data_IF_060991878057
#
_entry.id   IF_060991878057
#
_cell.length_a   1.000
_cell.length_b   1.000
_cell.length_c   1.000
_cell.angle_alpha   90.00
_cell.angle_beta   90.00
_cell.angle_gamma   90.00
#
_symmetry.space_group_name_H-M   'P 1'
#
loop_
_entity.id
_entity.type
_entity.pdbx_description
1 polymer ?
#
# COMPACT_ATOMS: atom_id res chain seq x y z
N UNK A 1 13.21 -17.33 15.07
CA UNK A 1 12.49 -16.65 13.75
C UNK A 1 11.37 -17.80 13.67
N UNK A 2 10.98 -18.71 13.73
CA UNK A 2 9.94 -19.87 14.11
C UNK A 2 8.85 -18.99 14.25
N UNK A 3 9.03 -18.40 15.53
CA UNK A 3 8.24 -17.35 16.47
C UNK A 3 7.41 -16.50 15.63
N UNK A 4 8.01 -15.95 14.77
CA UNK A 4 7.06 -14.56 13.93
C UNK A 4 6.03 -15.66 12.86
N UNK A 5 6.32 -16.21 12.48
CA UNK A 5 5.35 -17.18 11.65
C UNK A 5 3.94 -17.82 12.65
N UNK A 6 4.85 -18.23 13.51
CA UNK A 6 3.74 -18.68 14.84
C UNK A 6 3.04 -17.54 15.09
N UNK A 7 3.06 -16.61 15.47
CA UNK A 7 2.67 -15.18 15.99
C UNK A 7 2.00 -14.89 14.89
N UNK A 8 2.06 -14.03 14.10
CA UNK A 8 1.20 -14.21 12.43
C UNK A 8 0.05 -14.78 12.13
N UNK A 9 0.27 -16.75 12.29
CA UNK A 9 -0.80 -17.56 12.18
C UNK A 9 -1.78 -17.48 13.51
N UNK A 10 -1.22 -16.89 14.54
CA UNK A 10 -2.23 -17.01 15.71
C UNK A 10 -3.13 -15.24 15.80
N UNK A 11 -2.40 -14.50 15.22
CA UNK A 11 -2.68 -12.98 15.14
C UNK A 11 -4.25 -13.39 14.27
N UNK A 12 -4.14 -13.94 13.11
CA UNK A 12 -4.74 -13.99 11.49
C UNK A 12 -5.48 -15.71 11.93
N UNK A 13 -7.22 -15.31 11.69
CA UNK A 13 -7.55 -16.75 11.90
C UNK A 13 -8.13 -17.37 10.84
N UNK A 14 -8.05 -16.76 9.63
CA UNK A 14 -8.16 -16.98 7.94
C UNK A 14 -6.66 -16.62 7.06
N UNK A 15 -5.19 -17.14 7.44
CA UNK A 15 -3.89 -16.06 7.10
C UNK A 15 -4.21 -16.97 5.26
N UNK A 16 -4.45 -18.31 5.28
CA UNK A 16 -4.26 -18.97 3.98
C UNK A 16 -5.48 -18.30 2.92
N UNK A 17 -7.06 -18.60 3.53
CA UNK A 17 -7.69 -18.14 2.67
C UNK A 17 -7.70 -16.96 2.41
N UNK A 18 -7.37 -15.78 2.97
CA UNK A 18 -7.66 -14.91 2.56
C UNK A 18 -6.80 -14.25 1.75
N UNK A 19 -7.52 -13.31 0.23
CA UNK A 19 -6.61 -13.61 -0.77
C UNK A 19 -6.81 -12.05 -1.68
N UNK A 20 -6.36 -11.20 -0.45
CA UNK A 20 -6.21 -9.43 -1.02
C UNK A 20 -5.10 -9.19 -0.45
N UNK A 21 -4.03 -9.80 0.20
CA UNK A 21 -2.87 -9.32 0.73
C UNK A 21 -2.22 -8.36 -0.74
N UNK A 22 -1.04 -7.63 -0.76
CA UNK A 22 -0.06 -7.39 -1.42
C UNK A 22 0.73 -7.93 -2.43
N UNK A 23 0.64 -9.29 -2.47
CA UNK A 23 1.13 -10.45 -2.81
C UNK A 23 -0.29 -10.96 -3.55
N UNK A 24 -1.39 -11.05 -3.50
CA UNK A 24 -2.55 -11.63 -4.38
C UNK A 24 -2.66 -9.99 -5.11
N UNK A 25 -2.52 -9.16 -4.88
CA UNK A 25 -2.98 -7.96 -5.66
C UNK A 25 -2.01 -7.93 -7.05
N UNK A 26 -0.32 -8.25 -7.13
CA UNK A 26 0.41 -8.17 -7.37
C UNK A 26 0.43 -9.34 -8.51
N UNK A 27 0.29 -10.48 -7.97
CA UNK A 27 0.08 -11.78 -8.89
C UNK A 27 -1.42 -11.68 -9.95
N UNK A 28 -2.25 -10.94 -9.42
CA UNK A 28 -3.50 -11.18 -10.35
C UNK A 28 -3.20 -9.61 -11.61
N UNK A 29 -2.13 -9.17 -10.98
CA UNK A 29 -1.98 -7.72 -11.78
C UNK A 29 -0.71 -7.79 -13.07
N UNK A 30 -0.27 -9.35 -12.93
CA UNK A 30 0.63 -9.81 -13.61
C UNK A 30 2.00 -8.51 -13.37
N UNK A 31 2.66 -8.58 -12.22
CA UNK A 31 3.38 -7.87 -11.83
C UNK A 31 3.78 -5.63 -11.71
N UNK A 32 2.38 -5.91 -11.38
CA UNK A 32 1.92 -3.82 -11.17
C UNK A 32 1.17 -3.70 -10.11
N UNK A 33 0.97 -2.54 -9.34
CA UNK A 33 -0.28 -2.45 -8.62
C UNK A 33 -1.10 -1.32 -9.31
N UNK A 34 -2.61 -1.03 -9.07
CA UNK A 34 -2.58 0.22 -9.13
C UNK A 34 -3.39 1.08 -8.30
N UNK A 35 -3.06 2.49 -7.67
CA UNK A 35 -3.42 3.30 -6.71
C UNK A 35 -4.38 4.23 -6.87
N UNK A 36 -5.15 4.20 -5.68
CA UNK A 36 -6.22 5.87 -5.90
C UNK A 36 -5.96 6.49 -4.93
N UNK A 37 -5.66 7.54 -5.13
CA UNK A 37 -5.70 8.90 -4.04
C UNK A 37 -6.73 9.51 -3.27
N UNK A 38 -6.80 9.25 -2.20
CA UNK A 38 -7.95 9.88 -1.02
C UNK A 38 -7.55 11.02 -0.36
N UNK A 39 -7.74 12.49 -1.27
CA UNK A 39 -7.01 13.50 -0.67
C UNK A 39 -8.09 13.88 0.54
N UNK A 40 -8.17 13.78 1.90
CA UNK A 40 -9.14 13.91 2.85
C UNK A 40 -8.88 15.42 3.32
N UNK A 41 -8.55 16.33 2.67
CA UNK A 41 -8.12 17.63 3.40
C UNK A 41 -9.20 18.95 2.28
N UNK A 42 -8.88 20.38 2.66
CA UNK A 42 -9.25 21.28 1.83
C UNK A 42 -7.91 22.09 1.04
N UNK A 43 -7.30 21.69 1.70
CA UNK A 43 -5.99 22.21 1.16
C UNK A 43 -5.46 21.95 0.18
N UNK A 44 -5.02 23.21 -1.27
CA UNK A 44 -5.31 22.81 -2.59
C UNK A 44 -3.85 22.26 -3.25
N UNK A 45 -4.74 21.39 -3.90
CA UNK A 45 -3.31 20.44 -4.28
C UNK A 45 -3.06 21.21 -6.02
N UNK A 46 -1.85 21.77 -5.89
CA UNK A 46 -1.11 21.84 -7.50
C UNK A 46 -0.36 20.53 -8.20
N UNK A 47 -0.38 21.07 -9.77
CA UNK A 47 0.18 19.60 -10.19
C UNK A 47 1.30 19.13 -9.62
N UNK A 48 2.62 20.54 -9.25
CA UNK A 48 3.43 19.58 -8.66
C UNK A 48 3.81 19.03 -7.80
N UNK A 49 2.78 18.87 -6.74
CA UNK A 49 2.69 18.53 -5.45
C UNK A 49 1.80 17.02 -5.64
N UNK A 50 0.77 16.78 -6.69
CA UNK A 50 0.16 15.92 -7.36
C UNK A 50 1.60 14.89 -7.85
N UNK A 51 2.35 15.49 -8.38
CA UNK A 51 3.70 14.68 -9.24
C UNK A 51 3.98 14.50 -8.06
N UNK A 52 4.58 15.30 -7.60
CA UNK A 52 6.11 14.87 -5.74
C UNK A 52 4.96 13.88 -5.20
N UNK A 53 3.68 13.74 -4.84
CA UNK A 53 3.00 12.64 -4.37
C UNK A 53 3.12 10.95 -4.92
N UNK A 54 2.77 11.65 -6.37
CA UNK A 54 2.75 10.18 -7.12
C UNK A 54 4.17 9.59 -7.23
N UNK A 55 5.60 10.09 -6.94
CA UNK A 55 6.98 9.98 -7.26
C UNK A 55 7.34 9.75 -5.93
N UNK A 56 6.75 10.25 -4.69
CA UNK A 56 7.06 9.46 -3.49
C UNK A 56 6.44 8.37 -2.93
N UNK A 57 5.11 8.09 -3.86
CA UNK A 57 4.38 6.65 -3.14
C UNK A 57 5.16 5.65 -4.22
N UNK A 58 5.24 6.09 -5.53
CA UNK A 58 6.29 5.01 -6.45
C UNK A 58 6.96 4.40 -5.55
N UNK A 59 8.13 5.39 -5.30
CA UNK A 59 9.68 4.83 -4.59
C UNK A 59 9.48 4.73 -3.34
N UNK A 60 8.31 5.24 -2.25
CA UNK A 60 8.13 3.87 -1.20
C UNK A 60 7.92 2.48 -1.21
N UNK A 61 6.66 2.54 -2.41
CA UNK A 61 5.91 1.00 -2.20
C UNK A 61 7.29 -0.12 -2.51
N UNK A 62 7.69 1.12 -4.24
CA UNK A 62 8.48 0.38 -4.73
C UNK A 62 10.09 -0.33 -3.89
N UNK A 63 10.29 0.53 -2.60
CA UNK A 63 11.39 -0.01 -1.66
C UNK A 63 11.06 -1.67 -1.23
N UNK A 64 9.78 -2.05 -0.66
CA UNK A 64 8.95 -3.50 -0.73
C UNK A 64 9.43 -4.36 -1.75
N UNK A 65 9.16 -4.20 -2.80
CA UNK A 65 9.50 -5.12 -3.91
C UNK A 65 10.66 -5.36 -4.48
N UNK A 66 11.92 -4.21 -3.51
CA UNK A 66 13.02 -4.01 -3.81
C UNK A 66 13.49 -4.97 -3.10
N UNK A 67 13.17 -5.29 -1.51
CA UNK A 67 13.19 -6.14 -0.83
C UNK A 67 12.98 -7.16 -1.05
N UNK A 68 12.28 -7.83 -1.93
CA UNK A 68 12.04 -9.09 -2.69
C UNK A 68 13.65 -9.80 -4.05
N UNK A 69 14.37 -8.81 -3.78
CA UNK A 69 15.40 -9.36 -4.99
C UNK A 69 16.35 -9.35 -4.17
N UNK A 70 17.52 -10.14 -4.91
CA UNK A 70 18.91 -10.19 -4.00
C UNK A 70 19.65 -10.31 -5.54
N UNK A 71 20.32 -9.14 -6.06
CA UNK A 71 21.16 -8.59 -7.21
C UNK A 71 19.82 -8.57 -8.63
N UNK A 72 19.14 -8.24 -8.07
CA UNK A 72 18.06 -7.57 -9.02
C UNK A 72 17.10 -8.84 -9.62
N UNK A 73 17.43 -10.16 -8.64
CA UNK A 73 17.17 -11.54 -9.00
C UNK A 73 15.56 -11.70 -7.88
N UNK A 74 14.83 -12.42 -8.45
CA UNK A 74 13.51 -12.47 -7.50
C UNK A 74 13.83 -13.85 -6.89
N UNK A 75 14.11 -13.38 -4.93
CA UNK A 75 14.05 -14.65 -4.03
C UNK A 75 12.61 -15.42 -4.24
N UNK A 76 13.59 -16.80 -3.75
CA UNK A 76 12.23 -17.66 -3.24
C UNK A 76 11.08 -18.08 -4.97
N UNK A 77 11.37 -18.21 -5.69
CA UNK A 77 10.50 -18.44 -7.18
C UNK A 77 9.46 -16.94 -7.03
N UNK A 78 9.98 -15.62 -6.55
CA UNK A 78 9.51 -14.44 -6.76
C UNK A 78 9.15 -13.96 -8.43
N UNK A 79 8.51 -13.63 -9.07
CA UNK A 79 8.51 -13.88 -10.56
C UNK A 79 8.64 -12.29 -10.80
N UNK A 80 8.96 -11.31 -10.43
CA UNK A 80 8.93 -10.00 -10.62
C UNK A 80 9.93 -9.80 -10.65
N UNK A 81 11.08 -9.10 -11.37
CA UNK A 81 12.04 -8.39 -10.99
C UNK A 81 11.69 -6.53 -11.36
N UNK A 82 10.64 -6.25 -11.40
CA UNK A 82 9.86 -4.78 -11.03
C UNK A 82 8.53 -5.07 -11.20
N UNK A 83 8.01 -3.84 -9.97
CA UNK A 83 6.66 -4.10 -9.53
C UNK A 83 5.90 -2.48 -9.91
N UNK A 84 5.33 -2.07 -11.26
CA UNK A 84 5.41 -0.70 -11.44
C UNK A 84 3.91 -0.54 -10.74
N UNK A 85 4.26 0.55 -9.54
CA UNK A 85 2.94 1.73 -9.50
C UNK A 85 2.04 2.31 -10.15
N UNK A 86 1.30 2.26 -11.01
CA UNK A 86 0.33 3.65 -11.35
C UNK A 86 -0.52 4.17 -10.41
N UNK A 87 -0.30 5.38 -10.68
CA UNK A 87 -2.12 6.37 -9.56
C UNK A 87 -2.79 6.01 -11.00
N UNK A 88 -4.03 5.95 -10.98
CA UNK A 88 -4.89 5.46 -11.83
C UNK A 88 -6.47 6.49 -11.30
N UNK A 89 -6.57 6.67 -10.04
CA UNK A 89 -7.60 8.26 -9.68
C UNK A 89 -6.89 8.46 -8.73
N UNK A 90 -7.64 10.35 -8.54
CA UNK A 90 -7.72 10.65 -7.33
C UNK A 90 -9.30 11.27 -6.78
N UNK A 91 -9.62 10.91 -5.29
CA UNK A 91 -10.45 11.35 -4.82
C UNK A 91 -10.49 12.76 -3.78
N UNK A 92 -11.40 13.55 -4.10
CA UNK A 92 -11.31 14.47 -3.58
C UNK A 92 -12.97 15.25 -3.09
N UNK A 93 -13.03 15.93 -1.91
CA UNK A 93 -14.32 16.51 -1.12
C UNK A 93 -14.97 17.08 -2.47
N UNK A 94 -14.21 18.51 -3.12
CA UNK A 94 -14.44 19.12 -3.87
C UNK A 94 -13.38 19.29 -5.13
N UNK A 95 -14.09 19.43 -6.55
CA UNK A 95 -13.48 19.77 -7.38
C UNK A 95 -11.88 20.85 -7.74
N UNK A 96 -12.40 22.03 -6.95
CA UNK A 96 -11.83 23.02 -6.66
C UNK A 96 -10.29 23.14 -5.88
N UNK A 97 -10.54 22.06 -4.93
CA UNK A 97 -9.18 21.38 -4.17
C UNK A 97 -8.22 21.29 -5.49
N UNK A 98 -8.46 20.66 -6.43
CA UNK A 98 -7.30 20.36 -7.20
C UNK A 98 -7.18 21.16 -8.14
N UNK A 99 -6.12 22.27 -8.28
CA UNK A 99 -5.78 23.42 -9.18
C UNK A 99 -4.37 22.75 -10.60
N UNK A 100 -5.55 21.55 -11.21
CA UNK A 100 -4.78 21.06 -12.04
C UNK A 100 -6.08 20.62 -13.17
N UNK A 101 -5.97 20.26 -14.29
CA UNK A 101 -7.11 20.21 -15.22
C UNK A 101 -6.82 18.79 -16.24
N UNK A 102 -5.60 18.51 -16.10
CA UNK A 102 -4.95 17.35 -17.31
C UNK A 102 -6.09 15.81 -16.67
N UNK A 103 -5.74 14.84 -17.46
CA UNK A 103 -6.71 13.86 -17.49
C UNK A 103 -5.89 12.84 -17.41
N UNK A 104 -4.52 12.77 -16.68
CA UNK A 104 -3.46 11.99 -16.41
C UNK A 104 -3.74 10.82 -15.54
N UNK A 105 -5.17 11.00 -14.79
CA UNK A 105 -5.93 9.96 -13.68
C UNK A 105 -7.61 10.21 -13.88
N UNK A 106 -7.93 9.43 -12.68
CA UNK A 106 -9.46 9.66 -13.17
C UNK A 106 -9.74 10.49 -11.47
N UNK A 107 -11.01 11.34 -12.21
CA UNK A 107 -11.07 12.50 -10.94
C UNK A 107 -12.55 12.05 -10.06
N UNK A 108 -12.82 11.72 -8.66
CA UNK A 108 -13.91 11.29 -7.74
C UNK A 108 -14.49 12.66 -6.79
N UNK A 109 -14.67 13.46 -7.76
CA UNK A 109 -15.12 14.86 -6.54
C UNK A 109 -16.78 14.34 -6.54
N UNK A 110 -16.47 14.08 -5.14
CA UNK A 110 -17.93 14.59 -4.33
C UNK A 110 -18.15 13.10 -4.03
N UNK A 111 -17.58 12.15 -4.36
CA UNK A 111 -17.55 10.61 -4.05
C UNK A 111 -17.36 10.79 -2.58
N UNK A 112 -18.40 10.81 -1.38
CA UNK A 112 -18.11 10.33 -0.43
C UNK A 112 -18.50 8.94 0.32
N UNK A 113 -17.49 8.77 1.48
CA UNK A 113 -18.05 7.15 2.23
C UNK A 113 -18.72 7.50 3.13
N UNK A 114 -19.49 6.49 3.53
CA UNK A 114 -20.30 6.60 5.19
C UNK A 114 -19.94 7.47 5.87
N UNK A 115 -18.84 8.17 5.92
CA UNK A 115 -18.05 9.02 7.09
C UNK A 115 -17.89 10.71 6.48
N UNK A 116 -18.40 10.62 5.42
CA UNK A 116 -18.42 12.07 4.35
C UNK A 116 -16.87 12.23 3.64
N UNK A 117 -15.95 11.37 4.05
CA UNK A 117 -15.00 11.03 3.65
C UNK A 117 -14.38 11.01 1.84
N UNK A 118 -13.46 11.87 1.31
CA UNK A 118 -13.75 11.72 -0.53
C UNK A 118 -13.13 10.54 -0.96
N UNK A 119 -13.66 9.01 -1.62
CA UNK A 119 -13.42 7.98 -1.94
C UNK A 119 -13.60 8.26 -3.70
N UNK A 120 -12.55 7.16 -3.92
CA UNK A 120 -12.53 6.47 -5.49
C UNK A 120 -13.23 5.59 -5.46
N UNK A 121 -14.18 5.53 -6.72
CA UNK A 121 -15.42 4.78 -7.19
C UNK A 121 -15.21 3.44 -6.45
N UNK A 122 -16.05 2.81 -5.69
CA UNK A 122 -15.88 1.50 -5.00
C UNK A 122 -16.11 0.60 -6.17
N UNK A 123 -16.92 0.42 -6.97
CA UNK A 123 -17.01 -0.20 -8.25
C UNK A 123 -15.88 -0.69 -9.05
N UNK A 124 -14.25 -0.09 -8.53
CA UNK A 124 -13.36 0.21 -9.01
C UNK A 124 -12.13 -0.44 -8.30
N UNK A 125 -12.38 -0.74 -6.75
CA UNK A 125 -11.72 -0.70 -5.68
C UNK A 125 -11.59 -2.26 -5.45
N UNK A 126 -10.69 -2.99 -5.28
CA UNK A 126 -10.59 -4.69 -5.25
C UNK A 126 -10.69 -4.90 -4.29
N UNK A 127 -10.58 -3.93 -2.88
CA UNK A 127 -11.28 -3.91 -1.71
C UNK A 127 -12.84 -4.63 -1.73
N UNK A 128 -13.24 -3.89 -2.64
CA UNK A 128 -14.82 -3.99 -2.77
C UNK A 128 -15.01 -5.15 -3.67
N UNK A 129 -14.39 -5.68 -4.48
CA UNK A 129 -14.52 -6.48 -5.78
C UNK A 129 -12.81 -7.73 -6.05
N UNK A 130 -13.17 -8.11 -4.77
CA UNK A 130 -11.90 -9.23 -4.28
C UNK A 130 -11.86 -10.24 -4.64
N UNK A 131 -13.72 -10.34 -5.62
CA UNK A 131 -14.06 -11.47 -7.13
C UNK A 131 -12.97 -11.10 -8.20
N UNK A 132 -12.19 -10.29 -9.08
CA UNK A 132 -12.12 -9.65 -9.63
C UNK A 132 -13.32 -9.31 -10.92
N UNK A 133 -14.29 -9.05 -10.44
CA UNK A 133 -15.39 -8.79 -11.35
C UNK A 133 -15.47 -7.00 -11.32
N UNK A 134 -14.96 -6.10 -12.30
CA UNK A 134 -14.40 -4.76 -12.56
C UNK A 134 -15.50 -4.12 -13.58
N UNK A 135 -16.34 -5.40 -14.29
CA UNK A 135 -16.98 -4.84 -15.23
C UNK A 135 -18.47 -3.86 -14.84
N UNK A 136 -18.73 -3.31 -13.34
CA UNK A 136 -18.76 -2.30 -12.96
C UNK A 136 -18.19 -0.75 -13.14
N UNK A 137 -16.73 -0.93 -13.05
CA UNK A 137 -15.71 0.05 -13.47
C UNK A 137 -15.81 0.40 -14.20
N UNK A 138 -16.52 2.11 -14.64
CA UNK A 138 -16.37 2.43 -16.02
C UNK A 138 -14.90 2.16 -16.88
N UNK A 139 -13.41 2.28 -16.36
CA UNK A 139 -12.69 2.14 -16.79
C UNK A 139 -12.40 0.43 -16.67
N UNK A 140 -13.28 -0.72 -16.16
CA UNK A 140 -12.95 -1.70 -16.23
C UNK A 140 -11.38 -2.11 -15.91
N UNK A 141 -10.96 -3.36 -15.61
CA UNK A 141 -9.96 -3.81 -15.33
C UNK A 141 -8.74 -3.02 -15.53
N UNK A 142 -8.48 -1.97 -16.64
CA UNK A 142 -7.71 -1.33 -16.75
C UNK A 142 -7.65 0.16 -15.76
N UNK A 143 -8.60 0.26 -15.32
CA UNK A 143 -8.57 1.72 -14.53
C UNK A 143 -9.10 0.97 -12.98
N UNK A 144 -8.87 0.15 -12.24
CA UNK A 144 -8.93 -0.16 -11.13
C UNK A 144 -7.80 -0.15 -9.93
N UNK A 145 -8.16 0.18 -9.30
CA UNK A 145 -7.38 0.16 -7.93
C UNK A 145 -6.97 -0.85 -6.84
N UNK A 146 -5.84 -1.28 -6.87
CA UNK A 146 -5.60 -2.51 -5.56
C UNK A 146 -5.35 -1.37 -4.11
N UNK A 147 -5.06 -0.85 -4.37
CA UNK A 147 -4.91 0.39 -2.94
C UNK A 147 -5.09 1.58 -3.24
N UNK A 148 -5.26 1.97 -1.59
CA UNK A 148 -5.78 3.47 -2.09
C UNK A 148 -4.93 4.20 -0.71
N UNK A 149 -4.18 5.04 -1.20
CA UNK A 149 -3.55 6.26 -0.08
C UNK A 149 -4.38 7.41 0.08
N UNK A 150 -4.53 7.19 1.61
CA UNK A 150 -5.41 8.30 2.14
C UNK A 150 -4.24 9.20 2.85
N UNK A 151 -4.72 10.86 2.56
CA UNK A 151 -4.47 11.33 2.48
C UNK A 151 -5.11 12.32 4.15
N UNK A 152 -5.05 12.26 5.07
CA UNK A 152 -5.92 12.99 6.45
C UNK A 152 -5.19 13.44 7.16
N UNK A 153 -6.58 15.02 6.27
CA UNK A 153 -6.19 16.46 7.46
C UNK A 153 -6.08 15.91 8.97
N UNK A 154 -5.00 16.54 9.75
CA UNK A 154 -5.22 16.18 11.03
C UNK A 154 -4.67 15.19 11.78
N UNK A 155 -4.84 14.06 10.88
CA UNK A 155 -4.30 12.70 11.31
C UNK A 155 -3.19 12.22 11.55
N UNK A 156 -3.12 11.31 12.74
CA UNK A 156 -1.93 11.23 13.76
C UNK A 156 -1.33 9.75 13.20
N UNK A 157 -0.06 9.31 13.24
CA UNK A 157 0.07 7.33 13.33
C UNK A 157 -0.30 7.30 11.64
N UNK A 158 -0.29 6.08 11.52
CA UNK A 158 -0.96 5.16 10.30
C UNK A 158 -1.53 4.25 10.71
N UNK A 159 -2.11 3.84 9.36
CA UNK A 159 -3.16 2.43 9.49
C UNK A 159 -2.99 2.05 7.99
N UNK A 160 -2.61 1.23 7.81
CA UNK A 160 -1.98 -0.11 6.77
C UNK A 160 -3.06 -1.23 6.74
N UNK A 161 -3.13 -2.02 5.13
CA UNK A 161 -3.63 -3.40 4.92
C UNK A 161 -3.69 -3.80 3.72
N UNK A 162 -4.75 -4.42 3.26
CA UNK A 162 -4.79 -5.01 1.45
C UNK A 162 -5.59 -4.26 0.82
N UNK A 163 -5.95 -3.06 1.87
CA UNK A 163 -7.26 -1.99 0.90
C UNK A 163 -6.45 -0.51 0.88
N UNK A 164 -5.02 -0.43 1.52
CA UNK A 164 -4.44 0.68 1.29
C UNK A 164 -3.76 1.09 2.26
N UNK A 165 -3.23 2.41 2.58
CA UNK A 165 -2.57 3.31 3.67
C UNK A 165 -3.06 4.37 3.94
N UNK A 166 -3.19 4.89 5.00
CA UNK A 166 -3.72 6.23 5.83
C UNK A 166 -2.75 6.48 6.48
N UNK A 167 -2.41 7.78 6.22
CA UNK A 167 -1.42 8.83 7.19
C UNK A 167 -1.86 10.53 7.42
N UNK A 168 -1.20 11.06 7.85
CA UNK A 168 -1.54 12.76 8.27
C UNK A 168 -1.02 13.14 6.91
N UNK A 169 -2.26 14.31 6.10
CA UNK A 169 -1.57 14.24 4.89
C UNK A 169 -0.76 15.37 5.21
N UNK A 170 -0.59 16.33 6.10
CA UNK A 170 0.67 17.21 6.52
C UNK A 170 1.80 16.74 6.79
N UNK A 171 1.71 15.39 7.90
CA UNK A 171 3.09 14.73 7.71
C UNK A 171 3.52 14.35 6.61
N UNK A 172 3.00 13.22 5.04
CA UNK A 172 3.13 12.64 4.37
C UNK A 172 3.63 13.56 3.06
N UNK A 173 3.02 15.03 2.97
CA UNK A 173 3.42 16.16 2.55
C UNK A 173 4.61 16.76 2.60
N UNK A 174 4.83 16.77 4.32
CA UNK A 174 6.10 17.24 5.21
C UNK A 174 7.23 16.59 4.40
N UNK A 175 7.31 15.45 3.99
CA UNK A 175 8.32 14.04 4.23
C UNK A 175 8.63 13.56 3.00
N UNK A 176 7.84 14.49 1.12
CA UNK A 176 7.95 14.16 0.45
C UNK A 176 9.40 13.87 0.02
N UNK A 177 10.24 14.72 0.37
CA UNK A 177 11.55 14.96 0.06
C UNK A 177 12.50 13.66 0.67
N UNK A 178 11.99 13.29 1.50
CA UNK A 178 13.01 12.34 2.74
C UNK A 178 13.17 10.76 1.89
N UNK A 179 14.10 10.33 1.98
CA UNK A 179 14.63 9.09 1.61
C UNK A 179 13.89 7.83 1.95
N UNK A 180 13.44 7.86 3.11
CA UNK A 180 12.27 6.85 3.52
C UNK A 180 11.04 7.67 4.54
N UNK A 181 9.60 7.78 4.11
CA UNK A 181 8.63 8.28 4.36
C UNK A 181 8.17 7.04 5.55
N UNK A 182 8.76 7.31 6.73
CA UNK A 182 8.61 6.20 8.21
C UNK A 182 7.43 5.58 8.08
N UNK A 183 6.70 6.39 8.76
CA UNK A 183 5.03 5.69 9.02
C UNK A 183 4.57 5.27 7.88
N UNK A 184 4.49 5.64 6.44
CA UNK A 184 3.93 5.34 5.06
C UNK A 184 5.13 4.01 4.83
N UNK A 185 6.18 3.72 5.16
CA UNK A 185 6.76 2.69 5.10
C UNK A 185 5.99 1.70 5.40
N UNK A 186 6.01 1.67 7.06
CA UNK A 186 5.51 0.44 8.31
C UNK A 186 3.70 0.37 7.54
N UNK A 187 3.18 0.87 7.30
CA UNK A 187 1.46 1.29 7.04
C UNK A 187 1.79 0.20 5.48
N UNK A 188 2.40 0.47 4.37
CA UNK A 188 2.94 -0.33 2.93
C UNK A 188 3.55 -2.15 3.78
N UNK A 189 4.08 -2.20 4.75
CA UNK A 189 4.17 -3.77 5.40
C UNK A 189 2.94 -4.13 5.95
N UNK A 190 1.97 -3.71 6.08
CA UNK A 190 0.17 -4.72 6.52
C UNK A 190 0.24 -4.70 5.21
N UNK A 191 0.48 -4.17 3.99
CA UNK A 191 -0.08 -4.44 2.78
C UNK A 191 0.30 -5.99 2.30
N UNK A 192 1.41 -6.79 3.18
CA UNK A 192 1.86 -7.67 2.66
C UNK A 192 1.47 -8.29 3.97
N UNK A 193 1.11 -8.28 4.64
CA UNK A 193 0.67 -9.13 5.91
C UNK A 193 1.45 -9.30 6.61
N UNK A 194 2.36 -8.31 6.90
CA UNK A 194 3.67 -8.34 8.09
C UNK A 194 2.68 -7.75 9.48
N UNK A 195 2.74 -8.18 10.56
CA UNK A 195 2.13 -7.77 12.29
C UNK A 195 2.77 -6.36 12.32
N UNK A 196 2.02 -5.71 13.04
CA UNK A 196 2.59 -4.84 14.40
C UNK A 196 3.34 -5.51 15.82
N UNK A 197 4.35 -5.01 15.76
CA UNK A 197 5.15 -5.35 17.33
C UNK A 197 5.25 -4.67 18.45
N UNK A 198 4.21 -4.18 18.60
CA UNK A 198 4.03 -2.96 20.09
C UNK A 198 4.11 -4.09 21.30
N UNK A 199 3.30 -5.35 21.27
CA UNK A 199 3.13 -6.12 22.35
C UNK A 199 4.17 -7.05 22.51
N UNK A 200 5.20 -7.51 21.40
CA UNK A 200 5.73 -8.54 21.47
C UNK A 200 6.85 -8.49 20.36
N UNK A 201 8.18 -8.91 20.67
CA UNK A 201 9.10 -8.81 19.65
C UNK A 201 9.69 -10.04 19.59
N UNK A 202 10.32 -10.50 18.18
CA UNK A 202 11.27 -11.60 18.59
C UNK A 202 12.41 -12.32 18.77
N UNK A 203 12.47 -12.78 19.59
CA UNK A 203 13.62 -13.24 20.14
C UNK A 203 15.40 -12.90 19.79
N UNK A 204 15.84 -12.19 20.35
CA UNK A 204 17.50 -11.81 19.45
C UNK A 204 17.28 -10.71 18.23
N UNK A 205 15.81 -10.48 18.19
CA UNK A 205 15.75 -9.24 16.89
C UNK A 205 15.48 -7.86 17.71
N UNK A 206 16.35 -7.20 17.31
CA UNK A 206 16.25 -5.60 17.29
C UNK A 206 15.81 -4.77 16.36
N UNK A 207 15.03 -3.68 16.16
CA UNK A 207 15.07 -2.44 15.16
C UNK A 207 15.43 -3.08 14.22
N UNK A 208 13.92 -3.09 13.68
CA UNK A 208 12.72 -3.16 12.28
C UNK A 208 11.68 -2.00 12.17
N UNK A 209 11.69 -1.81 10.92
CA UNK A 209 10.55 -1.35 10.70
C UNK A 209 9.21 -1.36 11.46
N UNK A 210 8.48 -2.51 11.25
CA UNK A 210 7.65 -3.09 11.93
C UNK A 210 7.14 -3.16 13.30
N UNK A 211 8.67 -3.42 13.99
CA UNK A 211 8.29 -2.14 15.41
C UNK A 211 8.45 -1.48 15.23
N UNK A 212 7.57 -0.58 15.52
CA UNK A 212 6.84 0.84 15.45
C UNK A 212 7.56 1.78 16.24
N UNK A 213 8.56 2.98 14.94
CA UNK A 213 9.56 3.36 16.26
C UNK A 213 11.27 3.27 16.36
N UNK A 214 11.39 1.72 16.46
CA UNK A 214 12.61 0.86 16.67
C UNK A 214 13.48 1.44 15.03
N UNK A 215 13.00 2.02 14.12
CA UNK A 215 13.47 1.67 13.13
C UNK A 215 13.09 3.00 12.21
N UNK A 216 13.40 3.46 10.90
CA UNK A 216 12.81 4.62 10.21
C UNK A 216 12.98 4.14 8.95
N UNK A 217 13.37 3.44 8.56
CA UNK A 217 13.55 2.41 7.21
C UNK A 217 13.56 0.54 6.90
N UNK A 218 13.31 0.24 5.95
CA UNK A 218 13.19 -1.30 6.01
C UNK A 218 14.16 -2.08 6.41
N UNK A 219 14.64 -2.29 7.31
CA UNK A 219 15.87 -3.17 7.81
C UNK A 219 15.89 -4.44 7.18
N UNK A 220 17.41 -5.38 7.59
CA UNK A 220 16.95 -6.82 6.86
C UNK A 220 16.21 -7.99 7.69
N UNK A 221 16.03 -7.69 8.70
CA UNK A 221 14.67 -8.19 9.76
C UNK A 221 13.53 -8.23 8.76
N UNK A 222 13.33 -6.82 8.43
CA UNK A 222 11.67 -6.66 7.65
C UNK A 222 11.90 -7.34 6.25
N UNK A 223 12.81 -7.17 5.75
CA UNK A 223 13.23 -8.15 4.19
C UNK A 223 13.45 -9.76 4.97
N UNK A 224 13.54 -10.11 5.43
CA UNK A 224 13.29 -11.43 6.22
C UNK A 224 11.79 -11.88 6.07
N UNK A 225 11.31 -11.11 7.38
CA UNK A 225 9.82 -11.38 7.69
C UNK A 225 8.77 -11.43 5.85
N UNK A 226 9.21 -10.34 5.43
CA UNK A 226 8.43 -9.94 3.73
C UNK A 226 8.74 -11.30 3.26
N UNK A 227 10.01 -11.82 3.13
CA UNK A 227 10.08 -13.21 2.24
C UNK A 227 9.84 -14.13 2.80
N UNK A 228 10.18 -14.21 4.34
CA UNK A 228 9.18 -15.74 5.30
C UNK A 228 7.71 -15.34 4.70
N UNK A 229 6.98 -14.58 4.62
CA UNK A 229 5.20 -14.75 4.48
C UNK A 229 4.97 -15.32 3.04
N UNK A 230 5.61 -14.38 2.07
CA UNK A 230 5.97 -14.98 0.52
C UNK A 230 6.17 -16.57 0.49
N UNK A 231 7.14 -17.26 1.32
CA UNK A 231 7.52 -18.57 1.52
C UNK A 231 6.00 -19.44 1.54
N UNK A 232 5.67 -18.73 2.68
CA UNK A 232 4.18 -19.85 3.20
C UNK A 232 3.24 -19.48 2.10
N UNK A 233 3.63 -18.40 1.17
CA UNK A 233 1.82 -18.43 0.25
C UNK A 233 2.08 -18.84 -0.82
N UNK A 234 3.58 -19.03 -1.99
CA UNK A 234 3.80 -19.01 -2.89
C UNK A 234 3.35 -19.32 -3.72
N UNK A 235 2.61 -20.87 -2.75
CA UNK A 235 2.27 -22.50 -3.65
C UNK A 235 1.22 -22.28 -3.63
N UNK A 236 0.26 -21.05 -3.41
CA UNK A 236 -1.02 -20.94 -3.77
C UNK A 236 -1.05 -20.52 -4.99
N UNK A 237 0.01 -19.95 -5.55
CA UNK A 237 0.18 -19.74 -7.30
C UNK A 237 1.17 -20.69 -7.67
N UNK A 238 1.10 -21.80 -7.44
CA UNK A 238 1.82 -22.56 -8.25
C UNK A 238 3.25 -22.59 -8.00
N UNK A 239 3.96 -21.66 -7.05
CA UNK A 239 5.37 -21.64 -6.86
C UNK A 239 6.21 -22.22 -5.87
#
# INVERSE_FOLDING_TARGET
LNEVWNHVSSTYPDLYGFKNYGWDQVMANKGSINYCVRWESDAPVSTALRDQIHAALKKQWGKWMAAMLDNGTGTNAWPYASVPVNIVGWAVKNRSTLQWTDNSVDIYAGNLDSAGAPQCAPDCGRFFHQDGDYSRCPGGVTRHYDQSLWLTKGFQGGAGGDWGQRVGQEYFTGALAQENIHIYLHEVGHTFGLDDFYDWTPTGQCCFLMNAGSATQITDFDKWMLRDFWRHLKSRYGL
#
